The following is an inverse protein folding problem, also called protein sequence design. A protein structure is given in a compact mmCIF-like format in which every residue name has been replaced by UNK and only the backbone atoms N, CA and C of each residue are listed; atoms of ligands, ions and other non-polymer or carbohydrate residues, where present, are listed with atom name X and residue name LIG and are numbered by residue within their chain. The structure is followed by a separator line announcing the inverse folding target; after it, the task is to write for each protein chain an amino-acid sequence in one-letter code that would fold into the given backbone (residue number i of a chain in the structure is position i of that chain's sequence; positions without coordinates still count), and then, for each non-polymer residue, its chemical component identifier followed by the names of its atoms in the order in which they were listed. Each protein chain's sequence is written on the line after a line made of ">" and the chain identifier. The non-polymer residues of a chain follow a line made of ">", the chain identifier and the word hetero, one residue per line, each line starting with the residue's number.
data_IF_810636191633
#
_entry.id   IF_810636191633
#
_cell.length_a   1.000
_cell.length_b   1.000
_cell.length_c   1.000
_cell.angle_alpha   90.00
_cell.angle_beta   90.00
_cell.angle_gamma   90.00
#
_symmetry.space_group_name_H-M   'P 1'
#
loop_
_entity.id
_entity.type
_entity.pdbx_description
1 polymer ?
#
# COMPACT_ATOMS: atom_id res chain seq x y z
N UNK A 1 16.38 7.55 3.76
CA UNK A 1 15.20 6.66 4.34
C UNK A 1 15.03 6.30 2.97
N UNK A 2 14.70 7.28 1.68
CA UNK A 2 15.11 6.29 0.37
C UNK A 2 15.55 4.86 -0.06
N UNK A 3 16.58 5.62 0.07
CA UNK A 3 17.56 4.08 -0.19
C UNK A 3 17.29 3.16 0.55
N UNK A 4 17.20 3.17 1.83
CA UNK A 4 17.18 1.93 2.69
C UNK A 4 15.81 1.26 2.90
N UNK A 5 14.35 1.92 2.31
CA UNK A 5 13.51 1.86 1.71
C UNK A 5 12.92 0.82 0.62
N UNK A 6 13.69 1.31 -0.38
CA UNK A 6 14.26 0.28 -1.59
C UNK A 6 15.24 -0.68 -1.84
N UNK A 7 15.72 -0.71 -0.62
CA UNK A 7 16.79 -1.88 -0.24
C UNK A 7 15.59 -3.06 0.21
N UNK A 8 15.41 -2.16 1.58
CA UNK A 8 14.46 -3.43 2.26
C UNK A 8 13.22 -4.03 1.36
N UNK A 9 12.50 -3.28 0.42
CA UNK A 9 11.80 -4.11 -0.57
C UNK A 9 11.91 -4.97 -1.66
N UNK A 10 13.59 -4.39 -1.87
CA UNK A 10 14.37 -5.45 -2.96
C UNK A 10 14.25 -6.94 -2.21
N UNK A 11 14.96 -6.23 -1.08
CA UNK A 11 15.43 -8.03 -0.26
C UNK A 11 14.43 -8.70 0.55
N UNK A 12 13.23 -7.90 0.42
CA UNK A 12 11.73 -8.62 0.62
C UNK A 12 11.41 -9.45 0.12
N UNK A 13 11.45 -9.21 -1.33
CA UNK A 13 11.42 -10.14 -2.66
C UNK A 13 12.20 -10.91 -3.05
N UNK A 14 13.37 -10.64 -2.19
CA UNK A 14 14.54 -11.66 -3.14
C UNK A 14 15.30 -12.08 -4.19
N UNK A 15 14.75 -10.77 -4.80
CA UNK A 15 15.36 -10.10 -6.19
C UNK A 15 16.91 -9.49 -6.14
N UNK A 16 17.39 -9.82 -6.73
CA UNK A 16 18.68 -9.06 -7.02
C UNK A 16 18.66 -7.38 -7.73
N UNK A 17 19.66 -7.21 -7.89
CA UNK A 17 19.67 -5.64 -8.01
C UNK A 17 19.68 -5.99 -10.21
N UNK A 18 19.91 -6.78 -10.66
CA UNK A 18 20.00 -7.21 -11.88
C UNK A 18 18.86 -7.34 -12.15
N UNK A 19 17.75 -8.21 -11.43
CA UNK A 19 16.46 -8.65 -11.70
C UNK A 19 15.88 -7.56 -11.77
N UNK A 20 15.65 -6.35 -10.78
CA UNK A 20 15.35 -5.65 -10.66
C UNK A 20 14.93 -4.75 -11.42
N UNK A 21 16.40 -3.99 -12.26
CA UNK A 21 16.62 -3.37 -13.33
C UNK A 21 16.31 -3.90 -14.55
N UNK A 22 15.68 -5.43 -14.67
CA UNK A 22 15.22 -6.22 -15.89
C UNK A 22 13.86 -5.64 -16.03
N UNK A 23 12.76 -6.23 -14.64
CA UNK A 23 11.73 -5.79 -14.54
C UNK A 23 11.01 -4.52 -14.67
N UNK A 24 11.77 -3.36 -14.32
CA UNK A 24 12.24 -2.18 -14.53
C UNK A 24 11.77 -1.71 -16.30
N UNK A 25 12.99 -2.56 -16.87
CA UNK A 25 12.63 -2.30 -18.09
C UNK A 25 12.04 -2.94 -19.36
N UNK A 26 10.76 -3.36 -18.40
CA UNK A 26 10.12 -4.29 -19.64
C UNK A 26 8.85 -3.66 -20.23
N UNK A 27 8.64 -2.26 -19.90
CA UNK A 27 7.79 -1.58 -20.90
C UNK A 27 8.48 -0.15 -20.47
N UNK A 28 9.37 0.15 -21.34
CA UNK A 28 10.27 1.49 -21.73
C UNK A 28 8.95 2.28 -23.03
N UNK A 29 9.25 3.40 -22.47
CA UNK A 29 8.51 4.26 -23.86
C UNK A 29 9.60 4.63 -24.59
N UNK A 30 9.40 5.64 -25.74
CA UNK A 30 10.27 5.66 -26.89
C UNK A 30 11.34 6.83 -26.53
N UNK A 31 11.01 7.60 -25.69
CA UNK A 31 12.42 8.23 -25.14
C UNK A 31 12.68 7.93 -23.77
N UNK A 32 12.65 6.44 -23.25
CA UNK A 32 12.71 6.05 -22.00
C UNK A 32 14.52 5.81 -22.12
N UNK A 33 15.44 5.74 -21.01
CA UNK A 33 16.63 4.80 -21.25
C UNK A 33 16.37 3.28 -20.12
N UNK A 34 16.95 2.95 -20.65
CA UNK A 34 16.95 1.71 -19.36
C UNK A 34 17.85 1.74 -18.40
N UNK A 35 17.04 1.39 -17.34
CA UNK A 35 17.95 1.39 -15.59
C UNK A 35 18.60 -0.09 -15.85
N UNK A 36 20.04 0.30 -14.89
CA UNK A 36 20.82 -0.40 -14.94
C UNK A 36 21.41 -0.81 -13.51
N UNK A 37 21.18 -2.14 -13.24
CA UNK A 37 21.70 -2.83 -11.96
C UNK A 37 22.60 -1.79 -11.10
N UNK A 38 23.70 -1.16 -12.21
CA UNK A 38 24.57 -0.41 -11.05
C UNK A 38 23.63 1.05 -10.58
N UNK A 39 22.87 1.25 -11.47
CA UNK A 39 22.06 2.72 -11.08
C UNK A 39 21.25 2.66 -9.69
N UNK A 40 20.56 1.57 -9.64
CA UNK A 40 19.77 1.12 -8.38
C UNK A 40 20.59 0.66 -7.44
N UNK A 41 21.68 0.17 -7.80
CA UNK A 41 22.83 0.07 -6.63
C UNK A 41 23.05 1.29 -6.02
N UNK A 42 23.17 2.83 -6.82
CA UNK A 42 23.95 4.17 -6.32
C UNK A 42 22.47 4.34 -5.70
N UNK A 43 21.20 4.10 -6.57
CA UNK A 43 20.19 4.97 -5.34
C UNK A 43 20.24 4.54 -4.12
N UNK A 44 20.29 2.92 -3.81
CA UNK A 44 20.24 1.96 -2.44
C UNK A 44 21.46 2.55 -1.29
N UNK A 45 22.11 3.38 -2.34
CA UNK A 45 23.67 3.93 -1.02
C UNK A 45 23.48 5.02 -1.01
N UNK A 46 22.49 5.85 -1.59
CA UNK A 46 22.16 6.51 -1.62
C UNK A 46 23.14 8.12 -2.23
N UNK A 47 24.11 7.16 -3.32
CA UNK A 47 25.12 8.09 -4.14
C UNK A 47 24.40 9.35 -5.16
N UNK A 48 23.20 8.19 -5.64
CA UNK A 48 22.26 9.21 -6.54
C UNK A 48 20.75 9.27 -6.36
N UNK A 49 20.45 10.10 -6.24
CA UNK A 49 19.05 10.14 -6.24
C UNK A 49 17.71 9.60 -7.84
N UNK A 50 16.98 8.55 -7.35
CA UNK A 50 16.41 8.49 -9.26
C UNK A 50 15.47 9.87 -9.70
N UNK A 51 15.01 9.77 -11.02
CA UNK A 51 14.10 10.70 -11.25
C UNK A 51 12.62 10.62 -10.67
N UNK A 52 11.29 11.46 -10.79
CA UNK A 52 10.35 11.25 -10.47
C UNK A 52 9.72 10.07 -11.18
N UNK A 53 10.15 9.72 -12.48
CA UNK A 53 9.71 8.81 -14.07
C UNK A 53 9.95 7.65 -12.93
N UNK A 54 11.36 7.28 -12.54
CA UNK A 54 12.04 5.72 -12.02
C UNK A 54 11.42 5.84 -10.61
N UNK A 55 11.35 6.57 -9.85
CA UNK A 55 10.63 6.22 -8.66
C UNK A 55 9.71 5.76 -8.84
N UNK A 56 8.31 6.33 -9.81
CA UNK A 56 6.91 5.91 -9.70
C UNK A 56 7.05 4.37 -10.29
N UNK A 57 8.00 4.07 -11.30
CA UNK A 57 8.32 2.93 -11.35
C UNK A 57 8.57 1.80 -10.36
N UNK A 58 9.35 2.40 -9.58
CA UNK A 58 9.72 1.70 -8.55
C UNK A 58 8.65 1.18 -7.59
N UNK A 59 7.26 2.59 -7.48
CA UNK A 59 6.82 2.42 -6.14
C UNK A 59 5.45 1.21 -6.74
N UNK A 60 5.54 1.67 -8.24
CA UNK A 60 4.24 0.92 -8.82
C UNK A 60 4.58 -1.00 -9.27
N UNK A 61 5.92 -1.47 -9.39
CA UNK A 61 6.87 -2.61 -9.30
C UNK A 61 6.41 -3.16 -7.36
N UNK A 62 6.98 -1.97 -6.46
CA UNK A 62 6.73 -2.57 -5.40
C UNK A 62 5.59 -2.68 -4.79
N UNK A 63 4.29 -2.40 -5.39
CA UNK A 63 3.00 -1.87 -4.91
C UNK A 63 2.84 -0.95 -3.75
N UNK A 64 3.91 -0.22 -3.55
CA UNK A 64 3.81 0.95 -2.45
C UNK A 64 3.66 2.32 -2.82
N UNK A 65 3.15 3.09 -2.41
CA UNK A 65 3.11 4.55 -2.63
C UNK A 65 4.43 5.42 -2.86
N UNK A 66 4.11 6.14 -2.99
CA UNK A 66 5.22 7.24 -3.80
C UNK A 66 5.81 7.85 -2.24
N UNK A 67 4.83 8.10 -1.68
CA UNK A 67 4.92 8.82 -0.13
C UNK A 67 5.76 7.77 0.65
N UNK A 68 5.65 6.32 0.34
CA UNK A 68 6.18 5.80 1.47
C UNK A 68 7.07 5.37 0.74
N UNK A 69 7.37 4.99 -0.76
CA UNK A 69 8.77 4.87 -0.98
C UNK A 69 10.17 5.71 -0.65
N UNK A 70 9.37 7.04 0.00
CA UNK A 70 10.27 8.51 -0.35
C UNK A 70 10.48 9.35 1.33
N UNK A 71 10.09 8.00 2.43
CA UNK A 71 9.56 8.39 3.13
C UNK A 71 9.18 9.29 3.75
N UNK A 72 8.06 10.01 2.65
CA UNK A 72 7.08 10.60 3.28
C UNK A 72 5.93 10.38 4.67
N UNK A 73 5.99 9.42 4.06
CA UNK A 73 4.88 8.26 4.72
C UNK A 73 5.20 7.28 5.44
N UNK A 74 5.29 6.68 6.61
CA UNK A 74 5.54 5.07 7.18
C UNK A 74 4.57 4.11 7.24
N UNK A 75 3.15 4.37 6.22
CA UNK A 75 1.89 3.80 6.08
C UNK A 75 1.62 3.48 4.62
N UNK A 76 2.00 2.71 4.34
CA UNK A 76 1.13 2.04 2.67
C UNK A 76 0.30 1.35 3.19
N UNK A 77 -1.27 1.85 3.63
CA UNK A 77 -2.56 2.00 4.18
C UNK A 77 -3.09 2.94 3.09
N UNK A 78 -4.44 2.69 2.95
CA UNK A 78 -5.70 4.01 2.83
C UNK A 78 -6.58 3.87 4.17
N UNK A 79 -7.26 5.32 4.15
CA UNK A 79 -8.17 5.04 5.05
C UNK A 79 -9.57 5.52 4.22
N UNK A 80 -10.30 4.77 4.29
CA UNK A 80 -11.55 4.49 3.84
C UNK A 80 -12.67 5.85 3.96
N UNK A 81 -12.58 6.40 5.20
CA UNK A 81 -13.59 7.49 5.13
C UNK A 81 -12.85 8.51 4.42
N UNK A 82 -11.19 8.66 4.25
CA UNK A 82 -10.75 9.73 3.59
C UNK A 82 -11.27 9.45 2.06
N UNK A 83 -11.16 8.58 1.75
CA UNK A 83 -11.70 7.82 0.28
C UNK A 83 -12.73 8.44 0.16
N UNK A 84 -13.74 7.91 0.77
CA UNK A 84 -15.37 8.63 0.47
C UNK A 84 -15.63 9.67 0.62
N UNK A 85 -14.78 11.08 1.31
CA UNK A 85 -14.60 12.20 1.35
C UNK A 85 -13.88 13.16 0.35
N UNK A 86 -13.18 12.55 -0.09
CA UNK A 86 -12.00 12.80 -1.51
C UNK A 86 -12.99 12.97 -2.56
N UNK A 87 -12.20 13.71 -3.23
CA UNK A 87 -13.12 14.51 -4.71
C UNK A 87 -13.26 13.66 -5.88
N UNK A 88 -12.13 12.43 -5.27
CA UNK A 88 -11.65 11.57 -6.80
C UNK A 88 -13.45 10.73 -6.92
N UNK A 89 -13.45 10.27 -8.40
CA UNK A 89 -14.51 9.09 -8.24
C UNK A 89 -14.33 8.07 -7.85
N UNK A 90 -15.39 7.13 -6.91
CA UNK A 90 -15.42 5.77 -6.38
C UNK A 90 -16.15 5.06 -6.79
N UNK A 91 -15.80 4.04 -7.20
CA UNK A 91 -16.24 2.94 -7.80
C UNK A 91 -16.77 1.49 -7.33
N UNK A 92 -17.47 1.01 -6.88
CA UNK A 92 -17.73 -0.35 -6.64
C UNK A 92 -18.63 -1.78 -8.12
N UNK A 93 -17.99 -2.69 -8.30
CA UNK A 93 -17.61 -3.61 -9.58
C UNK A 93 -18.26 -2.32 -10.71
N UNK A 94 -17.83 -1.04 -10.83
CA UNK A 94 -17.65 -0.90 -12.26
C UNK A 94 -18.69 0.06 -12.11
N UNK A 95 -20.12 0.53 -10.83
CA UNK A 95 -21.02 1.24 -10.94
C UNK A 95 -20.32 2.71 -10.08
N UNK A 96 -20.25 3.97 -9.98
CA UNK A 96 -19.73 5.32 -9.85
C UNK A 96 -20.77 5.82 -8.65
N UNK A 97 -20.25 5.87 -7.60
CA UNK A 97 -20.60 5.84 -6.18
C UNK A 97 -21.15 7.48 -6.24
N UNK A 98 -22.72 7.46 -6.27
CA UNK A 98 -22.78 9.22 -5.64
C UNK A 98 -22.47 9.93 -4.36
N UNK A 99 -22.72 11.05 -4.47
CA UNK A 99 -22.47 11.74 -3.30
C UNK A 99 -23.33 11.19 -1.79
N UNK A 100 -24.25 10.67 -2.13
CA UNK A 100 -25.35 9.95 -1.05
C UNK A 100 -25.02 8.43 -0.94
N UNK A 101 -24.64 7.87 -1.81
CA UNK A 101 -24.39 6.84 -1.79
C UNK A 101 -23.39 6.33 -0.92
N UNK A 102 -21.94 7.19 -1.38
CA UNK A 102 -20.90 7.14 0.04
C UNK A 102 -20.74 7.54 1.00
N UNK A 103 -22.12 8.49 1.63
CA UNK A 103 -22.57 8.83 2.73
C UNK A 103 -23.15 7.69 3.21
N UNK A 104 -23.65 7.07 2.64
CA UNK A 104 -24.56 6.17 3.58
C UNK A 104 -23.75 4.97 3.66
N UNK A 105 -23.03 4.49 2.73
CA UNK A 105 -21.69 3.59 2.79
C UNK A 105 -21.14 3.54 4.06
N UNK A 106 -20.82 4.82 4.37
CA UNK A 106 -19.96 5.54 5.23
C UNK A 106 -20.52 5.02 6.63
N UNK A 107 -22.03 5.44 6.71
CA UNK A 107 -22.37 5.22 7.96
C UNK A 107 -22.84 3.60 8.16
N UNK A 108 -23.04 2.33 7.05
CA UNK A 108 -23.38 1.49 6.99
C UNK A 108 -21.44 0.95 7.80
N UNK A 109 -20.66 1.23 7.42
CA UNK A 109 -18.69 1.15 7.51
C UNK A 109 -19.39 1.02 9.40
N UNK A 110 -19.28 2.44 9.89
CA UNK A 110 -19.43 2.79 10.74
C UNK A 110 -20.22 2.30 11.87
N UNK A 111 -21.28 2.13 11.31
CA UNK A 111 -22.57 1.65 12.29
C UNK A 111 -21.65 0.11 12.69
N UNK A 112 -21.02 -0.65 11.55
CA UNK A 112 -20.43 -2.27 11.82
C UNK A 112 -19.89 -1.89 12.58
N UNK A 113 -18.58 -1.26 12.55
CA UNK A 113 -16.96 -1.05 13.72
C UNK A 113 -17.92 -0.97 14.91
N UNK A 114 -18.51 0.42 15.03
CA UNK A 114 -18.69 0.62 16.70
C UNK A 114 -19.68 -0.60 17.25
N UNK A 115 -20.46 -1.26 16.34
CA UNK A 115 -21.84 -2.21 17.13
C UNK A 115 -20.37 -3.52 17.80
N UNK A 116 -19.17 -3.65 16.41
CA UNK A 116 -18.32 -4.47 16.77
C UNK A 116 -18.00 -3.85 18.03
N UNK A 117 -17.08 -2.83 18.29
CA UNK A 117 -16.19 -2.75 19.41
C UNK A 117 -17.30 -2.80 20.69
N UNK A 118 -18.39 -2.19 20.69
CA UNK A 118 -19.54 -2.75 21.77
C UNK A 118 -19.54 -4.02 22.18
N UNK A 119 -19.74 -4.80 21.27
CA UNK A 119 -19.75 -6.66 21.58
C UNK A 119 -18.42 -6.63 21.79
N UNK A 120 -17.37 -6.46 21.55
CA UNK A 120 -15.77 -6.77 22.25
C UNK A 120 -15.60 -6.16 23.71
N UNK A 121 -16.41 -4.90 23.90
CA UNK A 121 -16.61 -4.70 25.28
C UNK A 121 -17.04 -5.68 26.35
N UNK A 122 -18.40 -6.51 25.56
CA UNK A 122 -19.48 -7.32 26.52
C UNK A 122 -18.47 -8.34 26.33
N UNK A 123 -17.81 -8.79 25.63
CA UNK A 123 -17.04 -10.24 25.33
C UNK A 123 -15.91 -10.68 26.98
N UNK A 124 -16.05 -11.99 26.92
CA UNK A 124 -15.17 -12.68 27.46
C UNK A 124 -13.27 -12.12 26.96
N UNK A 125 -12.48 -11.99 28.36
CA UNK A 125 -11.31 -11.91 28.00
C UNK A 125 -10.54 -13.01 27.04
N UNK A 126 -9.16 -12.95 26.41
CA UNK A 126 -8.88 -13.47 25.59
C UNK A 126 -8.90 -14.89 25.82
N UNK A 127 -8.44 -14.90 27.16
CA UNK A 127 -8.43 -16.57 27.62
C UNK A 127 -9.57 -17.20 27.51
N UNK A 128 -10.80 -16.73 27.80
CA UNK A 128 -11.65 -17.11 27.71
C UNK A 128 -12.94 -17.06 26.41
N UNK A 129 -12.27 -16.02 25.38
CA UNK A 129 -13.00 -16.61 23.88
C UNK A 129 -12.25 -17.91 23.48
N UNK A 130 -10.53 -18.25 23.88
CA UNK A 130 -10.13 -19.44 23.34
C UNK A 130 -11.23 -20.67 23.93
N UNK A 131 -11.12 -20.72 25.11
CA UNK A 131 -11.78 -21.24 25.38
C UNK A 131 -13.30 -21.85 24.92
N UNK A 132 -14.07 -20.80 24.54
CA UNK A 132 -15.29 -20.69 24.17
C UNK A 132 -15.17 -21.20 22.52
N UNK A 133 -14.17 -20.70 21.90
CA UNK A 133 -13.63 -21.29 20.28
C UNK A 133 -13.16 -22.71 20.02
N UNK A 134 -12.64 -23.20 21.38
CA UNK A 134 -12.11 -24.34 21.11
C UNK A 134 -13.66 -25.47 21.44
N UNK A 135 -14.55 -24.69 22.42
CA UNK A 135 -15.90 -25.59 22.55
C UNK A 135 -17.31 -25.85 21.04
N UNK A 136 -16.81 -24.97 20.39
CA UNK A 136 -17.70 -24.81 19.42
C UNK A 136 -17.15 -25.11 17.81
N UNK A 137 -15.72 -25.43 17.99
CA UNK A 137 -14.97 -26.01 16.83
C UNK A 137 -15.40 -27.75 16.52
#
# INVERSE_FOLDING_TARGET
>A
MFPERLRALRRGQKITLKALATELNQNLGPNEKPNTASQIGNWERGIRTPSYVEARKLAEFFDVSLDYLTGKSDRNDYDLAKLFFSSRDLRFNNTILSSEDRYEIFQLIDGYLKGKDNRRESEPTQSQQEELNLKFK
#
